data_IF_986886132257
#
_entry.id   IF_986886132257
#
_cell.length_a   1.000
_cell.length_b   1.000
_cell.length_c   1.000
_cell.angle_alpha   90.00
_cell.angle_beta   90.00
_cell.angle_gamma   90.00
#
_symmetry.space_group_name_H-M   'P 1'
#
loop_
_entity.id
_entity.type
_entity.pdbx_description
1 polymer ?
#
# COMPACT_ATOMS: atom_id res chain seq x y z
N UNK A 1 8.01 17.14 40.47
CA UNK A 1 9.53 16.09 39.73
C UNK A 1 9.89 17.11 38.67
N UNK A 2 11.12 17.57 37.99
CA UNK A 2 11.82 17.92 37.07
C UNK A 2 11.17 17.06 36.07
N UNK A 3 10.68 17.21 34.54
CA UNK A 3 9.96 16.65 33.64
C UNK A 3 10.56 16.93 32.42
N UNK A 4 11.57 16.23 31.29
CA UNK A 4 12.20 16.45 30.16
C UNK A 4 10.96 15.36 29.49
N UNK A 5 11.04 16.42 27.92
CA UNK A 5 10.16 15.81 27.09
C UNK A 5 11.16 15.90 25.55
N UNK A 6 10.99 15.32 24.87
CA UNK A 6 11.71 15.09 23.54
C UNK A 6 10.63 14.04 22.68
N UNK A 7 11.11 14.69 20.94
CA UNK A 7 10.32 14.24 20.26
C UNK A 7 11.16 13.82 19.18
N UNK A 8 10.86 12.38 18.80
CA UNK A 8 11.49 11.41 18.27
C UNK A 8 11.12 11.48 16.68
N UNK A 9 11.64 11.74 15.95
CA UNK A 9 11.21 11.34 14.47
C UNK A 9 12.19 10.34 13.45
N UNK A 10 11.35 9.39 13.46
CA UNK A 10 11.72 7.66 12.82
C UNK A 10 11.34 7.62 11.30
N UNK A 11 12.27 7.82 10.28
CA UNK A 11 12.03 7.13 8.93
C UNK A 11 12.36 5.86 8.64
N UNK A 12 11.33 5.33 7.86
CA UNK A 12 11.41 3.87 7.61
C UNK A 12 11.30 3.91 5.80
N UNK A 13 12.35 3.13 5.37
CA UNK A 13 12.63 2.97 3.86
C UNK A 13 11.72 2.05 4.03
N UNK A 14 10.90 2.49 2.68
CA UNK A 14 9.89 1.16 1.91
C UNK A 14 10.93 0.07 0.95
N UNK A 15 12.40 0.03 1.56
CA UNK A 15 12.98 -1.20 0.63
C UNK A 15 12.17 -2.59 1.34
N UNK A 16 12.15 -2.81 2.22
CA UNK A 16 11.53 -4.04 2.56
C UNK A 16 9.77 -3.12 3.56
N UNK A 17 8.99 -4.35 2.89
CA UNK A 17 7.65 -4.17 3.50
C UNK A 17 7.59 -4.78 5.18
N UNK A 18 7.47 -3.98 6.07
CA UNK A 18 6.78 -4.81 7.55
C UNK A 18 5.95 -3.97 7.65
N UNK A 19 4.88 -5.25 8.34
CA UNK A 19 3.49 -5.10 8.81
C UNK A 19 3.51 -4.45 10.24
N UNK A 20 4.79 -4.26 11.09
CA UNK A 20 4.66 -3.33 12.17
C UNK A 20 5.95 -2.64 12.54
N UNK A 21 5.96 -1.31 12.99
CA UNK A 21 7.29 -0.94 13.99
C UNK A 21 7.21 -0.86 15.18
N UNK A 22 8.32 -1.24 15.46
CA UNK A 22 8.48 -1.36 17.19
C UNK A 22 9.57 -0.64 17.55
N UNK A 23 9.32 -0.29 18.43
CA UNK A 23 10.43 1.23 19.26
C UNK A 23 10.37 0.51 20.77
N UNK A 24 11.22 0.31 21.15
CA UNK A 24 11.91 -0.05 22.24
C UNK A 24 12.89 1.32 23.36
N UNK A 25 11.70 1.77 24.05
CA UNK A 25 12.85 3.40 24.83
C UNK A 25 13.31 2.85 26.18
N UNK A 26 14.49 2.82 26.65
CA UNK A 26 14.89 2.39 27.98
C UNK A 26 15.87 3.77 28.62
N UNK A 27 15.03 4.29 29.55
CA UNK A 27 16.19 5.29 30.69
C UNK A 27 17.08 4.24 31.36
N UNK A 28 18.25 5.01 31.03
CA UNK A 28 19.29 4.13 32.39
C UNK A 28 19.94 5.62 33.00
N UNK A 29 20.64 5.19 34.33
CA UNK A 29 21.26 6.17 34.74
C UNK A 29 22.69 5.53 36.03
N UNK A 30 23.52 6.21 36.00
CA UNK A 30 24.50 5.70 36.95
C UNK A 30 23.97 5.02 38.02
N UNK A 31 23.19 5.04 38.93
CA UNK A 31 22.48 4.99 40.00
C UNK A 31 22.08 3.99 40.03
N UNK A 32 22.14 2.47 41.33
CA UNK A 32 21.57 1.16 41.65
C UNK A 32 20.15 1.40 41.79
N UNK A 33 19.50 0.91 41.15
CA UNK A 33 17.91 0.85 40.99
C UNK A 33 17.30 0.21 41.49
N UNK A 34 16.31 -0.09 42.42
CA UNK A 34 15.41 -1.10 43.00
C UNK A 34 14.48 -1.80 41.99
N UNK A 35 14.03 -0.95 40.62
CA UNK A 35 12.75 -1.38 39.93
C UNK A 35 13.17 -0.83 38.36
N UNK A 36 14.12 -2.11 37.70
CA UNK A 36 14.82 -0.91 36.36
C UNK A 36 13.75 -1.60 35.42
N UNK A 37 12.63 -1.82 35.33
CA UNK A 37 11.96 -2.66 34.53
C UNK A 37 11.17 -1.56 34.44
N UNK A 38 10.81 -0.46 35.39
CA UNK A 38 9.71 0.58 34.82
C UNK A 38 10.24 1.96 33.71
N UNK A 39 11.78 1.59 33.90
CA UNK A 39 12.50 2.69 32.61
C UNK A 39 12.27 1.98 31.47
N UNK A 40 11.24 1.25 31.16
CA UNK A 40 11.26 0.43 29.59
C UNK A 40 9.67 0.76 29.21
N UNK A 41 9.70 1.41 28.15
CA UNK A 41 8.19 1.39 27.27
C UNK A 41 9.05 1.08 26.02
N UNK A 42 7.76 -0.25 24.96
CA UNK A 42 8.12 -0.31 24.07
C UNK A 42 6.00 -0.34 23.47
N UNK A 43 6.79 0.52 22.27
CA UNK A 43 5.28 0.84 21.29
C UNK A 43 5.42 0.07 19.99
N UNK A 44 4.61 -0.39 19.60
CA UNK A 44 4.32 -0.95 18.23
C UNK A 44 3.34 -0.49 17.18
N UNK A 45 3.70 0.00 16.71
CA UNK A 45 2.42 0.30 15.14
C UNK A 45 2.17 -0.42 14.20
N UNK A 46 1.23 -0.39 13.94
CA UNK A 46 0.83 -1.28 12.22
C UNK A 46 1.20 -0.14 11.26
N UNK A 47 1.94 -1.01 10.43
CA UNK A 47 2.15 0.02 9.17
C UNK A 47 0.97 -0.79 7.94
N UNK A 48 0.67 -0.03 7.26
CA UNK A 48 -0.32 0.61 6.16
C UNK A 48 -0.27 0.48 5.28
N UNK A 49 0.50 -0.13 4.14
CA UNK A 49 0.69 0.27 2.37
C UNK A 49 -0.55 0.69 1.82
N UNK A 50 -0.92 1.47 1.25
CA UNK A 50 -1.20 1.56 -0.09
C UNK A 50 -0.87 1.38 -1.32
N UNK A 51 -1.83 0.73 -2.16
CA UNK A 51 -1.43 0.02 -3.29
C UNK A 51 -2.12 0.81 -4.50
N UNK A 52 -1.15 1.57 -5.46
CA UNK A 52 -2.04 2.60 -6.68
C UNK A 52 -2.11 1.91 -7.59
N UNK A 53 -2.94 1.10 -7.70
CA UNK A 53 -3.03 -0.07 -8.95
C UNK A 53 -4.18 0.39 -9.78
N UNK A 54 -4.09 0.75 -11.40
CA UNK A 54 -4.42 1.61 -12.18
C UNK A 54 -5.32 0.11 -13.63
N UNK A 55 -5.94 0.03 -14.03
CA UNK A 55 -6.34 -0.80 -15.10
C UNK A 55 -6.90 0.05 -16.29
N UNK A 56 -6.46 0.30 -17.19
CA UNK A 56 -6.64 0.39 -18.53
C UNK A 56 -6.73 -0.78 -19.44
N UNK A 57 -7.86 -0.34 -20.57
CA UNK A 57 -8.23 -0.90 -21.63
C UNK A 57 -8.22 -0.42 -22.37
N UNK A 58 -7.66 -1.04 -23.62
CA UNK A 58 -7.86 -0.75 -25.05
C UNK A 58 -8.67 -1.66 -26.42
N UNK A 59 -9.17 -1.48 -27.21
CA UNK A 59 -10.19 -2.28 -28.44
C UNK A 59 -9.85 -1.90 -29.08
N UNK A 60 -9.80 -2.65 -30.47
CA UNK A 60 -9.78 -2.56 -31.60
C UNK A 60 -10.92 -1.69 -32.50
N UNK A 61 -12.01 -1.99 -31.92
CA UNK A 61 -13.57 -2.11 -32.23
C UNK A 61 -14.72 -1.33 -31.32
N UNK A 62 -14.35 -0.17 -30.95
CA UNK A 62 -14.90 0.05 -29.74
C UNK A 62 -16.95 -0.10 -30.12
N UNK A 63 -17.47 0.14 -31.35
CA UNK A 63 -18.67 0.16 -31.84
C UNK A 63 -18.76 -0.71 -32.83
N UNK A 64 -19.90 -1.34 -33.20
CA UNK A 64 -19.84 -2.02 -34.25
C UNK A 64 -21.32 -1.87 -34.59
N UNK A 65 -21.40 -1.35 -36.02
CA UNK A 65 -22.70 -0.80 -36.49
C UNK A 65 -23.48 -2.20 -37.23
N UNK A 66 -25.08 -2.54 -37.08
CA UNK A 66 -25.34 -3.53 -37.42
C UNK A 66 -26.07 -3.49 -39.09
N UNK A 67 -25.48 -3.67 -40.05
CA UNK A 67 -26.12 -3.56 -41.57
C UNK A 67 -27.80 -4.08 -41.03
N UNK A 68 -28.85 -3.15 -41.82
CA UNK A 68 -29.88 -3.53 -42.33
C UNK A 68 -30.34 -4.69 -42.50
N UNK A 69 -31.55 -5.08 -42.15
CA UNK A 69 -32.24 -6.33 -41.63
C UNK A 69 -32.42 -6.61 -43.55
N UNK A 70 -31.75 -8.03 -44.15
CA UNK A 70 -32.05 -8.62 -45.11
C UNK A 70 -30.75 -8.40 -46.08
N UNK A 71 -29.55 -7.54 -45.50
CA UNK A 71 -28.45 -6.95 -46.39
C UNK A 71 -27.16 -7.79 -45.86
N UNK A 72 -27.54 -8.48 -44.71
CA UNK A 72 -26.18 -9.18 -44.20
C UNK A 72 -26.24 -10.87 -44.77
N UNK A 73 -25.43 -10.31 -45.73
CA UNK A 73 -24.03 -11.72 -46.28
C UNK A 73 -23.40 -12.45 -45.65
N UNK A 74 -23.44 -13.75 -45.09
CA UNK A 74 -22.86 -13.71 -43.45
C UNK A 74 -21.16 -14.33 -44.04
N UNK A 75 -20.31 -13.95 -43.90
CA UNK A 75 -18.90 -13.98 -43.06
C UNK A 75 -18.94 -13.67 -41.99
N UNK A 76 -18.00 -14.25 -41.09
CA UNK A 76 -17.60 -14.17 -39.66
C UNK A 76 -17.72 -12.58 -39.49
N UNK A 77 -18.33 -12.16 -37.86
CA UNK A 77 -18.16 -10.74 -38.08
C UNK A 77 -17.47 -9.87 -38.28
N UNK A 78 -16.67 -8.88 -37.73
CA UNK A 78 -15.64 -8.07 -37.59
C UNK A 78 -14.59 -8.75 -36.63
N UNK A 79 -13.48 -8.98 -36.95
CA UNK A 79 -12.40 -9.62 -35.53
C UNK A 79 -13.02 -7.99 -34.40
N UNK A 80 -12.82 -8.62 -33.61
CA UNK A 80 -12.66 -7.86 -32.16
C UNK A 80 -11.59 -8.24 -31.04
N UNK A 81 -10.68 -7.25 -30.60
CA UNK A 81 -9.78 -7.64 -29.78
C UNK A 81 -9.93 -6.49 -28.72
N UNK A 82 -9.98 -6.79 -27.15
CA UNK A 82 -9.95 -5.91 -26.34
C UNK A 82 -8.08 -6.45 -25.64
N UNK A 83 -7.30 -5.21 -25.35
CA UNK A 83 -6.31 -5.96 -24.17
C UNK A 83 -6.52 -4.65 -22.84
N UNK A 84 -5.96 -5.81 -21.58
CA UNK A 84 -6.45 -5.21 -20.42
C UNK A 84 -4.83 -4.62 -20.28
N UNK A 85 -4.63 -3.38 -18.96
CA UNK A 85 -3.38 -3.73 -18.66
C UNK A 85 -3.63 -3.15 -17.37
N UNK A 86 -2.84 -3.43 -16.30
CA UNK A 86 -2.64 -3.00 -14.86
C UNK A 86 -1.64 -2.77 -14.56
#
# INVERSE_FOLDING_TARGET
PPQVSFTLELEFSCSVLLDRAEVALRATSDSTEVTPQDNVVELAVPIRYEANVFLSSATNLPRYELPPPGTFTASSGPEFTTTLRV
#
